data_IF_631177607293
#
_entry.id   IF_631177607293
#
_cell.length_a   1.000
_cell.length_b   1.000
_cell.length_c   1.000
_cell.angle_alpha   90.00
_cell.angle_beta   90.00
_cell.angle_gamma   90.00
#
_symmetry.space_group_name_H-M   'P 1'
#
loop_
_entity.id
_entity.type
_entity.pdbx_description
1 polymer ?
#
# COMPACT_ATOMS: atom_id res chain seq x y z
N UNK A 1 31.31 9.64 7.39
CA UNK A 1 30.39 9.10 8.75
C UNK A 1 29.75 8.30 8.36
N UNK A 2 29.63 6.99 8.56
CA UNK A 2 27.71 6.18 8.30
C UNK A 2 27.34 6.87 9.58
N UNK A 3 25.92 7.17 9.49
CA UNK A 3 24.97 7.59 10.55
C UNK A 3 23.91 6.18 10.62
N UNK A 4 24.22 5.46 9.81
CA UNK A 4 23.32 4.24 9.90
C UNK A 4 23.84 3.47 11.15
N UNK A 5 22.89 3.10 12.17
CA UNK A 5 23.02 2.32 13.04
C UNK A 5 23.60 0.91 12.54
N UNK A 6 24.83 0.31 12.72
CA UNK A 6 25.36 -1.70 12.03
C UNK A 6 24.97 -2.24 13.36
N UNK A 7 24.55 -1.95 14.34
CA UNK A 7 24.40 -3.28 15.58
C UNK A 7 23.14 -2.92 16.03
N UNK A 8 21.61 -2.04 15.33
CA UNK A 8 20.86 -1.96 15.63
C UNK A 8 19.69 -3.69 14.93
N UNK A 9 19.51 -4.22 16.26
CA UNK A 9 18.37 -5.57 16.27
C UNK A 9 17.20 -5.26 15.62
N UNK A 10 17.19 -5.71 14.06
CA UNK A 10 16.08 -5.34 13.52
C UNK A 10 15.02 -6.52 13.93
N UNK A 11 14.97 -7.28 14.89
CA UNK A 11 14.27 -8.38 14.97
C UNK A 11 14.25 -9.70 14.37
N UNK A 12 13.05 -10.52 14.10
CA UNK A 12 13.52 -11.59 13.38
C UNK A 12 13.22 -11.46 12.24
N UNK A 13 13.83 -12.08 11.06
CA UNK A 13 13.45 -11.48 9.58
C UNK A 13 12.03 -11.74 9.27
N UNK A 14 11.36 -12.43 9.50
CA UNK A 14 10.50 -13.39 9.24
C UNK A 14 9.21 -12.00 9.20
N UNK A 15 9.24 -10.90 10.20
CA UNK A 15 8.79 -10.36 9.97
C UNK A 15 8.38 -9.04 9.06
N UNK A 16 9.50 -8.74 8.71
CA UNK A 16 10.23 -7.75 7.36
C UNK A 16 10.22 -8.43 6.43
N UNK A 17 9.80 -9.47 6.00
CA UNK A 17 10.12 -10.60 4.64
C UNK A 17 9.03 -10.27 3.27
N UNK A 18 8.32 -9.86 3.74
CA UNK A 18 7.06 -9.16 3.01
C UNK A 18 7.89 -7.86 1.89
N UNK A 19 8.33 -7.25 2.60
CA UNK A 19 8.86 -5.76 1.94
C UNK A 19 10.43 -6.62 1.12
N UNK A 20 10.96 -7.68 1.81
CA UNK A 20 12.55 -8.35 0.83
C UNK A 20 12.08 -9.13 0.17
N UNK A 21 11.26 -9.77 -0.28
CA UNK A 21 10.35 -11.42 -0.96
C UNK A 21 9.65 -11.16 -2.05
N UNK A 22 9.57 -9.47 -2.26
CA UNK A 22 8.71 -9.17 -3.40
C UNK A 22 8.80 -9.97 -4.99
N UNK A 23 8.13 -10.16 -6.16
CA UNK A 23 8.04 -10.50 -7.02
C UNK A 23 8.97 -9.39 -8.04
N UNK A 24 10.30 -9.59 -8.30
CA UNK A 24 10.84 -8.15 -8.97
C UNK A 24 12.04 -8.73 -9.74
N UNK A 25 12.24 -8.26 -10.68
CA UNK A 25 13.03 -8.43 -11.87
C UNK A 25 14.98 -8.58 -11.31
N UNK A 26 15.38 -8.08 -10.74
CA UNK A 26 16.65 -7.73 -10.20
C UNK A 26 16.99 -7.05 -8.74
N UNK A 27 18.11 -7.17 -8.09
CA UNK A 27 18.18 -6.96 -7.12
C UNK A 27 18.12 -5.33 -6.63
N UNK A 28 18.21 -4.61 -7.68
CA UNK A 28 18.46 -3.08 -7.97
C UNK A 28 16.36 -2.35 -7.76
N UNK A 29 15.66 -3.33 -8.33
CA UNK A 29 14.04 -3.00 -8.49
C UNK A 29 14.06 -3.60 -7.20
N UNK A 30 14.55 -4.42 -6.32
CA UNK A 30 14.28 -4.88 -4.90
C UNK A 30 14.89 -3.89 -3.80
N UNK A 31 15.83 -3.35 -4.20
CA UNK A 31 16.14 -2.21 -3.67
C UNK A 31 15.37 -0.87 -3.02
N UNK A 32 14.99 -0.70 -4.17
CA UNK A 32 13.86 0.69 -4.45
C UNK A 32 12.35 0.48 -3.85
N UNK A 33 11.95 -1.02 -3.74
CA UNK A 33 10.80 -1.52 -3.26
C UNK A 33 10.86 -1.11 -2.01
N UNK A 34 11.95 -2.15 -1.17
CA UNK A 34 12.43 -2.17 0.43
C UNK A 34 12.53 -0.40 0.93
N UNK A 35 13.22 0.49 0.01
CA UNK A 35 13.54 1.69 0.43
C UNK A 35 12.18 2.20 0.21
N UNK A 36 11.08 2.43 -0.43
CA UNK A 36 9.98 2.94 -0.81
C UNK A 36 8.88 2.58 0.49
N UNK A 37 8.89 1.17 0.54
CA UNK A 37 8.22 0.43 1.66
C UNK A 37 8.37 0.22 3.06
N UNK A 38 9.85 1.08 3.46
CA UNK A 38 10.06 1.77 4.64
C UNK A 38 10.01 2.99 4.38
N UNK A 39 9.59 4.01 3.58
CA UNK A 39 8.91 5.35 3.67
C UNK A 39 7.62 5.48 3.78
N UNK A 40 6.86 4.51 3.62
CA UNK A 40 5.21 3.91 3.74
C UNK A 40 5.16 3.66 5.03
N UNK A 41 6.25 3.08 5.91
CA UNK A 41 5.40 2.52 6.95
C UNK A 41 5.72 3.71 8.02
N UNK A 42 7.20 4.76 7.46
CA UNK A 42 6.79 6.05 8.19
C UNK A 42 5.85 7.14 7.95
N UNK A 43 4.56 6.73 7.28
CA UNK A 43 3.60 7.96 6.90
C UNK A 43 4.49 8.74 6.25
N UNK A 44 5.36 8.98 4.94
CA UNK A 44 6.67 9.61 3.94
C UNK A 44 5.76 9.27 2.77
N UNK A 45 4.78 9.24 2.46
CA UNK A 45 4.13 9.20 1.56
C UNK A 45 5.03 9.11 0.06
N UNK A 46 4.76 10.63 -0.31
CA UNK A 46 5.38 11.11 -1.37
C UNK A 46 6.98 9.95 -1.84
N UNK A 47 7.73 10.62 -0.50
CA UNK A 47 8.93 9.77 -0.96
C UNK A 47 8.67 8.21 -1.25
N UNK A 48 7.64 7.51 -0.58
CA UNK A 48 7.45 6.39 -0.90
C UNK A 48 7.27 6.19 -2.59
N UNK A 49 5.94 7.18 -2.66
CA UNK A 49 5.85 7.33 -4.15
C UNK A 49 7.38 7.50 -5.21
N UNK A 50 8.05 8.11 -4.87
CA UNK A 50 8.70 8.19 -5.53
C UNK A 50 9.95 7.08 -5.84
N UNK A 51 10.24 6.46 -4.67
CA UNK A 51 10.68 5.11 -4.40
C UNK A 51 10.31 4.09 -5.57
N UNK A 52 8.96 4.07 -5.43
CA UNK A 52 8.11 2.79 -6.21
C UNK A 52 8.21 3.32 -7.82
N UNK A 53 7.86 4.64 -7.63
CA UNK A 53 8.16 4.94 -9.32
C UNK A 53 9.64 4.36 -9.82
N UNK A 54 10.73 4.78 -9.22
CA UNK A 54 11.82 4.68 -9.24
C UNK A 54 12.07 2.52 -9.45
N UNK A 55 11.93 2.03 -8.98
CA UNK A 55 11.79 0.58 -8.66
C UNK A 55 10.49 0.29 -9.93
N UNK A 56 9.38 1.25 -10.63
CA UNK A 56 8.90 1.05 -11.66
C UNK A 56 9.89 0.95 -13.15
N UNK A 57 10.64 2.19 -12.91
CA UNK A 57 11.19 2.56 -14.05
C UNK A 57 12.68 1.71 -14.28
N UNK A 58 12.80 1.21 -13.19
CA UNK A 58 13.85 -0.32 -13.13
C UNK A 58 13.22 -1.29 -13.34
N UNK A 59 11.89 -1.98 -13.29
CA UNK A 59 11.20 -3.07 -13.48
C UNK A 59 9.52 -2.63 -13.74
N UNK A 60 9.23 -2.65 -14.46
CA UNK A 60 8.01 -2.27 -15.11
C UNK A 60 6.73 -3.01 -14.82
N UNK A 61 7.50 -4.68 -14.95
CA UNK A 61 6.12 -5.48 -14.42
C UNK A 61 6.41 -6.04 -12.68
N UNK A 62 7.51 -4.76 -12.33
CA UNK A 62 6.94 -5.32 -10.58
C UNK A 62 5.53 -4.74 -10.02
N UNK A 63 4.84 -5.87 -10.25
CA UNK A 63 3.15 -5.14 -9.88
C UNK A 63 3.06 -5.32 -8.18
N UNK A 64 3.81 -5.11 -7.18
CA UNK A 64 3.85 -4.64 -5.91
C UNK A 64 5.01 -2.82 -5.90
N UNK A 65 5.36 -2.34 -6.92
CA UNK A 65 5.43 -1.08 -6.71
C UNK A 65 4.44 -0.24 -7.50
N UNK A 66 3.65 -1.02 -8.26
CA UNK A 66 2.28 -0.18 -9.08
C UNK A 66 1.20 -0.27 -7.63
N UNK A 67 0.83 -1.48 -7.07
CA UNK A 67 0.15 -1.26 -5.90
C UNK A 67 0.79 -0.45 -4.89
N UNK A 68 2.04 -0.09 -4.65
CA UNK A 68 2.55 0.88 -3.50
C UNK A 68 2.20 1.94 -3.91
N UNK A 69 2.44 2.79 -5.24
CA UNK A 69 2.07 3.85 -5.38
C UNK A 69 0.39 4.20 -5.00
N UNK A 70 -0.25 2.67 -6.11
CA UNK A 70 -1.80 3.42 -5.37
C UNK A 70 -1.47 2.96 -4.03
N UNK A 71 -1.21 2.69 -3.21
CA UNK A 71 -1.75 2.83 -1.66
C UNK A 71 -0.92 4.02 -0.89
N UNK A 72 -0.29 4.53 -1.75
CA UNK A 72 0.67 5.84 -0.73
C UNK A 72 -0.55 7.16 -1.62
N UNK A 73 -1.27 6.71 -3.04
CA UNK A 73 -2.13 7.82 -2.78
C UNK A 73 -3.52 7.67 -2.74
N UNK A 74 -3.94 6.52 -1.93
CA UNK A 74 -5.37 6.36 -1.07
C UNK A 74 -4.94 7.34 -0.12
N UNK A 75 -6.33 7.53 0.54
CA UNK A 75 -6.72 7.88 1.71
C UNK A 75 -6.43 6.92 2.78
N UNK A 76 -5.44 7.84 3.79
CA UNK A 76 -4.71 7.16 5.01
C UNK A 76 -5.28 7.62 6.52
N UNK A 77 -5.29 7.16 7.30
CA UNK A 77 -5.63 7.28 8.60
C UNK A 77 -5.20 8.94 9.29
N UNK A 78 -3.85 9.11 8.73
CA UNK A 78 -3.51 10.71 9.23
C UNK A 78 -4.31 11.95 8.11
N UNK A 79 -4.66 11.07 7.02
CA UNK A 79 -4.91 12.49 5.79
C UNK A 79 -6.07 11.28 4.71
N UNK A 80 -7.75 11.68 5.51
CA UNK A 80 -8.20 11.22 4.93
C UNK A 80 -8.78 11.49 3.34
N UNK A 81 -8.04 13.02 3.00
CA UNK A 81 -8.17 13.28 1.59
C UNK A 81 -7.26 12.79 0.67
N UNK A 82 -6.64 11.63 1.25
CA UNK A 82 -5.45 11.00 0.18
C UNK A 82 -4.78 11.99 -0.39
N UNK A 83 -3.56 11.54 -1.25
CA UNK A 83 -2.69 12.24 -2.37
C UNK A 83 -2.86 12.45 -3.91
N UNK A 84 -4.15 11.62 -4.16
CA UNK A 84 -5.02 11.92 -5.41
C UNK A 84 -5.42 10.20 -5.28
N UNK A 85 -5.82 10.18 -7.27
CA UNK A 85 -6.45 8.59 -7.60
C UNK A 85 -4.80 7.95 -7.78
N UNK A 86 -5.15 6.80 -7.00
CA UNK A 86 -4.32 5.47 -7.34
C UNK A 86 -4.64 5.03 -8.26
N UNK A 87 -5.91 4.63 -9.31
CA UNK A 87 -6.34 4.28 -9.98
C UNK A 87 -5.32 3.47 -11.36
N UNK A 88 -4.58 4.55 -12.06
CA UNK A 88 -3.83 3.93 -12.98
C UNK A 88 -2.84 3.07 -12.32
N UNK A 89 -2.32 3.62 -11.32
CA UNK A 89 -1.20 2.70 -10.91
C UNK A 89 -1.60 1.12 -9.91
N UNK A 90 -3.11 1.28 -9.61
CA UNK A 90 -3.61 -0.29 -9.44
C UNK A 90 -3.96 -1.29 -10.51
N UNK A 91 -4.53 -0.13 -11.65
CA UNK A 91 -4.44 -1.07 -13.09
C UNK A 91 -3.65 -1.39 -13.80
N UNK A 92 -2.36 -0.62 -13.75
CA UNK A 92 -0.98 -1.47 -14.26
C UNK A 92 -0.47 -2.91 -13.20
N UNK A 93 -0.56 -2.43 -12.11
CA UNK A 93 -0.37 -3.81 -11.30
C UNK A 93 -1.31 -4.80 -11.67
N UNK A 94 -2.54 -4.51 -11.62
CA UNK A 94 -3.80 -6.13 -11.78
C UNK A 94 -3.24 -6.10 -13.67
N UNK A 95 -2.34 -5.36 -14.21
CA UNK A 95 -2.20 -5.96 -15.61
C UNK A 95 -1.07 -6.72 -15.73
N UNK A 96 0.13 -6.81 -14.85
CA UNK A 96 1.30 -6.96 -14.78
C UNK A 96 1.60 -8.46 -13.73
N UNK A 97 0.70 -8.40 -12.88
CA UNK A 97 0.44 -9.31 -11.98
C UNK A 97 0.58 -10.89 -12.11
N UNK A 98 0.72 -11.20 -13.52
CA UNK A 98 0.50 -12.55 -13.36
C UNK A 98 1.49 -13.48 -13.03
N UNK A 99 2.67 -13.30 -13.04
CA UNK A 99 3.49 -13.64 -12.74
C UNK A 99 4.63 -13.71 -10.80
N UNK A 100 3.14 -13.15 -10.38
CA UNK A 100 3.63 -12.59 -9.04
C UNK A 100 3.00 -13.99 -8.06
N UNK A 101 3.67 -13.95 -6.50
CA UNK A 101 2.70 -14.69 -5.47
C UNK A 101 1.50 -14.47 -5.47
N UNK A 102 0.79 -16.11 -5.00
CA UNK A 102 -0.57 -15.53 -4.62
C UNK A 102 -0.81 -14.67 -3.31
N UNK A 103 0.05 -14.35 -2.51
CA UNK A 103 -0.18 -13.25 -1.76
C UNK A 103 -0.57 -11.85 -2.31
N UNK A 104 0.45 -11.66 -3.55
CA UNK A 104 0.72 -10.48 -4.04
C UNK A 104 -0.46 -10.34 -4.74
N UNK A 105 -0.73 -11.15 -5.46
CA UNK A 105 -2.19 -11.34 -6.41
C UNK A 105 -3.27 -10.86 -5.70
N UNK A 106 -3.37 -11.34 -4.31
CA UNK A 106 -4.49 -11.53 -3.19
C UNK A 106 -4.40 -10.03 -3.18
N UNK A 107 -3.10 -9.33 -2.78
CA UNK A 107 -2.92 -7.91 -2.18
C UNK A 107 -3.62 -6.42 -3.20
N UNK A 108 -3.39 -7.19 -4.50
CA UNK A 108 -3.39 -6.39 -5.19
C UNK A 108 -4.62 -6.21 -5.91
N UNK A 109 -5.66 -7.60 -6.11
CA UNK A 109 -7.08 -7.51 -6.18
C UNK A 109 -7.62 -6.75 -5.19
N UNK A 110 -7.28 -7.11 -3.86
CA UNK A 110 -7.94 -6.57 -2.61
C UNK A 110 -7.87 -4.95 -3.12
N UNK A 111 -6.94 -4.63 -3.24
CA UNK A 111 -6.17 -2.58 -3.28
C UNK A 111 -7.03 -2.20 -4.58
N UNK A 112 -7.30 -3.01 -5.55
CA UNK A 112 -7.98 -2.55 -6.42
C UNK A 112 -9.91 -2.03 -6.22
N UNK A 113 -9.97 -2.73 -5.04
CA UNK A 113 -11.70 -2.24 -4.87
C UNK A 113 -11.72 -0.78 -4.29
N UNK A 114 -10.44 -0.35 -3.97
CA UNK A 114 -10.34 0.81 -2.99
C UNK A 114 -10.49 1.87 -4.14
N UNK A 115 -9.94 1.64 -5.70
CA UNK A 115 -9.90 2.71 -6.69
C UNK A 115 -11.01 2.38 -7.82
N UNK A 116 -11.87 3.44 -8.38
CA UNK A 116 -12.42 3.24 -9.21
C UNK A 116 -12.06 4.08 -10.42
N UNK A 117 -12.17 4.32 -11.57
CA UNK A 117 -12.46 4.85 -12.94
C UNK A 117 -13.54 6.08 -12.62
N UNK A 118 -14.44 6.21 -12.04
CA UNK A 118 -15.92 7.17 -11.51
C UNK A 118 -14.81 8.08 -10.23
N UNK A 119 -14.45 7.46 -9.20
CA UNK A 119 -13.75 8.55 -8.52
C UNK A 119 -12.29 9.32 -8.75
N UNK A 120 -11.44 8.49 -9.56
CA UNK A 120 -10.24 9.57 -10.56
C UNK A 120 -11.17 10.38 -11.44
N UNK A 121 -11.69 10.21 -12.24
CA UNK A 121 -12.67 11.32 -13.50
C UNK A 121 -13.04 12.12 -12.37
N UNK A 122 -13.86 12.14 -11.18
CA UNK A 122 -14.35 12.94 -10.62
C UNK A 122 -13.74 13.88 -9.79
N UNK A 123 -12.34 13.53 -9.66
CA UNK A 123 -11.36 13.90 -8.88
C UNK A 123 -11.05 16.26 -9.02
N UNK A 124 -11.75 16.86 -7.94
CA UNK A 124 -11.10 17.88 -8.67
C UNK A 124 -9.79 18.44 -7.88
N UNK A 125 -8.64 18.69 -8.26
CA UNK A 125 -7.52 19.28 -8.14
C UNK A 125 -7.12 20.08 -7.02
N UNK A 126 -8.60 21.13 -6.98
CA UNK A 126 -8.80 22.37 -6.26
C UNK A 126 -9.21 22.57 -4.57
N UNK A 127 -9.91 21.00 -4.85
CA UNK A 127 -10.33 20.60 -2.85
C UNK A 127 -9.40 19.73 -2.96
N UNK A 128 -9.31 20.01 -1.33
CA UNK A 128 -8.62 18.91 -0.35
C UNK A 128 -9.74 17.30 0.01
N UNK A 129 -9.93 16.84 -1.18
CA UNK A 129 -10.77 15.68 -1.19
C UNK A 129 -10.40 14.64 -2.42
N UNK A 130 -9.14 15.09 -2.52
CA UNK A 130 -8.90 13.67 -3.66
C UNK A 130 -9.15 12.33 -3.39
N UNK A 131 -9.03 11.97 -2.31
CA UNK A 131 -8.74 10.25 -1.87
C UNK A 131 -9.85 9.40 -2.16
N UNK A 132 -10.13 8.32 -1.39
CA UNK A 132 -11.15 7.57 -1.93
C UNK A 132 -12.66 7.84 -0.98
N UNK A 133 -13.42 7.45 -1.83
CA UNK A 133 -14.91 7.80 -1.27
C UNK A 133 -14.93 6.99 -0.06
N UNK A 134 -16.07 7.18 1.02
CA UNK A 134 -15.69 6.31 2.40
C UNK A 134 -15.98 4.69 1.83
N UNK A 135 -17.20 4.64 0.83
CA UNK A 135 -17.02 3.43 0.19
C UNK A 135 -16.24 2.25 -0.32
N UNK A 136 -15.30 3.33 -0.66
CA UNK A 136 -14.27 2.27 -1.24
C UNK A 136 -13.41 2.04 -0.29
N UNK A 137 -13.39 2.51 0.58
CA UNK A 137 -12.74 1.72 2.30
C UNK A 137 -13.51 0.99 2.37
N UNK A 138 -14.82 0.95 2.92
CA UNK A 138 -15.36 -0.14 2.97
C UNK A 138 -15.24 -1.17 2.47
N UNK A 139 -15.10 -1.24 0.76
CA UNK A 139 -14.54 -2.18 0.15
C UNK A 139 -13.44 -2.81 -0.12
N UNK A 140 -12.54 -1.97 -0.01
CA UNK A 140 -11.35 -2.66 0.46
C UNK A 140 -11.13 -3.09 1.86
N UNK A 141 -11.69 -3.40 3.32
CA UNK A 141 -11.98 -4.13 4.41
C UNK A 141 -12.59 -4.73 4.30
N UNK A 142 -13.61 -4.98 3.52
CA UNK A 142 -14.07 -6.28 3.01
C UNK A 142 -13.54 -7.47 2.01
N UNK A 143 -12.68 -7.06 1.35
CA UNK A 143 -11.75 -7.67 0.11
C UNK A 143 -10.71 -8.20 1.13
N UNK A 144 -10.24 -7.44 2.19
CA UNK A 144 -8.97 -7.73 3.03
C UNK A 144 -9.73 -8.46 4.10
N UNK A 145 -10.38 -8.71 4.09
CA UNK A 145 -11.12 -9.58 5.72
C UNK A 145 -10.91 -11.28 5.63
N UNK A 146 -11.74 -11.59 3.69
CA UNK A 146 -11.07 -13.26 3.56
C UNK A 146 -9.33 -13.53 3.46
N UNK A 147 -8.12 -12.53 3.26
CA UNK A 147 -7.32 -12.64 3.26
C UNK A 147 -6.21 -12.35 4.34
N UNK A 148 -7.19 -11.72 5.21
CA UNK A 148 -6.63 -11.67 6.90
C UNK A 148 -6.64 -13.12 7.36
N UNK A 149 -7.75 -13.99 6.82
CA UNK A 149 -7.98 -15.54 7.58
C UNK A 149 -7.13 -16.47 6.70
N UNK A 150 -7.02 -15.92 5.52
CA UNK A 150 -6.41 -17.16 4.13
C UNK A 150 -4.86 -17.23 4.83
N UNK A 151 -3.87 -15.99 5.20
CA UNK A 151 -2.51 -15.25 5.39
C UNK A 151 -2.43 -15.66 6.85
N UNK A 152 -3.61 -15.92 7.88
CA UNK A 152 -2.70 -15.60 9.12
C UNK A 152 -2.08 -16.11 9.55
N UNK A 153 -1.36 -15.47 10.86
CA UNK A 153 -0.25 -15.33 11.12
C UNK A 153 1.19 -14.30 10.36
N UNK A 154 0.57 -13.85 8.99
CA UNK A 154 1.44 -12.70 8.37
C UNK A 154 1.05 -11.48 8.81
N UNK A 155 1.98 -10.48 9.21
CA UNK A 155 2.33 -9.86 9.55
C UNK A 155 1.77 -8.46 8.83
N UNK A 156 1.82 -8.67 7.15
CA UNK A 156 2.10 -7.62 6.65
C UNK A 156 0.56 -7.64 6.18
N UNK A 157 -0.16 -8.96 5.92
CA UNK A 157 -1.68 -8.32 5.57
C UNK A 157 -2.22 -8.41 6.84
N UNK A 158 -2.05 -8.80 7.99
CA UNK A 158 -2.22 -8.44 9.20
C UNK A 158 -2.13 -6.59 9.35
N UNK A 159 -1.33 -5.99 9.53
CA UNK A 159 -0.89 -4.37 9.26
C UNK A 159 -1.77 -3.93 8.00
N UNK A 160 -1.92 -4.45 7.09
CA UNK A 160 -2.91 -3.90 6.10
C UNK A 160 -3.96 -4.26 6.64
N UNK A 161 -4.62 -4.81 6.84
CA UNK A 161 -6.23 -5.27 7.08
C UNK A 161 -6.78 -4.35 8.35
N UNK A 162 -5.73 -4.19 9.28
CA UNK A 162 -5.91 -3.52 10.83
C UNK A 162 -6.13 -1.92 9.67
N UNK A 163 -5.17 -1.36 9.09
CA UNK A 163 -5.45 -0.10 8.40
C UNK A 163 -6.43 0.05 7.78
N UNK A 164 -6.94 -1.08 6.88
CA UNK A 164 -7.84 -0.83 6.09
C UNK A 164 -8.91 -0.29 7.35
N UNK A 165 -9.70 -0.91 8.35
CA UNK A 165 -10.80 -1.25 9.66
C UNK A 165 -10.45 0.54 10.03
N UNK A 166 -9.37 0.38 10.27
CA UNK A 166 -8.53 2.42 11.01
C UNK A 166 -9.27 3.20 10.51
N UNK A 167 -9.32 3.25 8.56
CA UNK A 167 -9.82 3.96 7.67
C UNK A 167 -11.61 3.69 7.66
N UNK A 168 -12.00 3.20 7.99
CA UNK A 168 -13.42 2.93 8.37
C UNK A 168 -14.32 4.30 8.82
N UNK A 169 -13.21 4.56 9.65
CA UNK A 169 -13.51 5.41 11.26
C UNK A 169 -12.54 6.58 11.71
N UNK A 170 -11.52 6.99 10.65
CA UNK A 170 -10.48 7.69 10.69
C UNK A 170 -10.86 8.80 11.93
N UNK A 171 -9.79 8.69 13.39
CA UNK A 171 -10.12 9.64 14.29
C UNK A 171 -11.16 9.29 15.27
N UNK A 172 -12.04 8.28 15.06
CA UNK A 172 -13.20 8.14 15.81
C UNK A 172 -13.33 6.43 15.96
N UNK A 173 -12.22 6.51 16.70
CA UNK A 173 -12.30 4.45 16.89
C UNK A 173 -12.32 4.43 18.51
N UNK A 174 -13.32 5.60 19.31
CA UNK A 174 -14.03 5.21 20.47
C UNK A 174 -15.09 5.88 20.61
N UNK A 175 -16.19 5.95 21.04
CA UNK A 175 -17.05 7.01 21.56
C UNK A 175 -16.11 7.79 22.86
N UNK A 176 -16.18 8.62 23.13
CA UNK A 176 -15.23 9.93 23.73
C UNK A 176 -16.57 9.83 25.25
N UNK A 177 -17.65 8.97 25.00
CA UNK A 177 -18.97 9.25 26.40
C UNK A 177 -19.45 8.11 26.54
N UNK A 178 -19.04 7.21 26.64
CA UNK A 178 -19.00 5.60 27.11
C UNK A 178 -17.58 5.05 27.03
#
# INVERSE_FOLDING_TARGET
>A
MSLAPLDYDFGEPSNYAFATTVTCANDEALKLFVEGYGHYLNYNHEQAIACFMACTDADPNCAMAWWGIAYCLSSNYNWAPGLGSGYDAIQQALKVMDHCSEVEQDLIRALSTRHTQEARDGADPTVLNMGNLPELNVAFAEAMAPLYEKYAGDLAVTAIYVEALMNLKAWQLWDKNT
#
